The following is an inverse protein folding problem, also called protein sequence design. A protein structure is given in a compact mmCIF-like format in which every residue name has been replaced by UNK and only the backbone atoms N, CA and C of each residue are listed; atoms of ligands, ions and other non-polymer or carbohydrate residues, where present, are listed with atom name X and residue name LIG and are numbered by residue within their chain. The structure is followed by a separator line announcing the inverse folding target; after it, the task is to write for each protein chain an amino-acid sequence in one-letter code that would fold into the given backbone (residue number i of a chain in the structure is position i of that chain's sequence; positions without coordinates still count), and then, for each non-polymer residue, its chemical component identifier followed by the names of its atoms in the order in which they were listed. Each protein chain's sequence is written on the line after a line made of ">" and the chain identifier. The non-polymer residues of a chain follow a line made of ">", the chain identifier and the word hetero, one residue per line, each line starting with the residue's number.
data_IF_826698576100
#
_entry.id   IF_826698576100
#
_cell.length_a   1.000
_cell.length_b   1.000
_cell.length_c   1.000
_cell.angle_alpha   90.00
_cell.angle_beta   90.00
_cell.angle_gamma   90.00
#
_symmetry.space_group_name_H-M   'P 1'
#
loop_
_entity.id
_entity.type
_entity.pdbx_description
1 polymer ?
#
# COMPACT_ATOMS: atom_id res chain seq x y z
N UNK A 1 -38.41 53.19 3.81
CA UNK A 1 -39.16 51.93 2.84
C UNK A 1 -37.98 52.06 2.08
N UNK A 2 -37.03 52.42 1.42
CA UNK A 2 -36.19 51.55 0.48
C UNK A 2 -34.97 50.63 1.07
N UNK A 3 -34.53 50.58 1.87
CA UNK A 3 -33.35 49.71 2.83
C UNK A 3 -34.49 48.07 2.52
N UNK A 4 -34.93 47.86 3.34
CA UNK A 4 -36.29 46.83 3.49
C UNK A 4 -36.03 46.09 1.56
N UNK A 5 -36.77 47.05 0.96
CA UNK A 5 -37.05 46.23 -0.23
C UNK A 5 -35.69 46.23 -1.10
N UNK A 6 -34.27 46.69 -1.23
CA UNK A 6 -33.26 46.41 -1.38
C UNK A 6 -32.60 45.26 -1.42
N UNK A 7 -32.80 45.21 0.59
CA UNK A 7 -32.50 43.55 1.01
C UNK A 7 -33.56 42.22 0.16
N UNK A 8 -34.77 42.87 0.49
CA UNK A 8 -35.19 41.26 -0.47
C UNK A 8 -34.74 41.29 -1.62
N UNK A 9 -34.46 42.12 -2.94
CA UNK A 9 -34.43 42.17 -4.27
C UNK A 9 -32.79 41.16 -4.49
N UNK A 10 -32.01 41.60 -2.94
CA UNK A 10 -30.41 41.05 -3.24
C UNK A 10 -30.97 39.42 -2.27
N UNK A 11 -31.28 39.00 -1.40
CA UNK A 11 -31.92 37.85 -0.97
C UNK A 11 -33.14 37.00 -2.18
N UNK A 12 -33.71 37.56 -2.90
CA UNK A 12 -34.24 37.05 -4.53
C UNK A 12 -33.66 37.23 -5.29
N UNK A 13 -32.24 37.39 -5.67
CA UNK A 13 -31.31 37.38 -6.77
C UNK A 13 -30.42 36.22 -6.06
N UNK A 14 -30.25 35.81 -4.72
CA UNK A 14 -29.46 34.92 -3.92
C UNK A 14 -30.28 33.99 -4.45
N UNK A 15 -31.93 33.88 -4.25
CA UNK A 15 -32.89 32.73 -4.23
C UNK A 15 -32.56 32.22 -5.90
N UNK A 16 -32.62 33.23 -6.64
CA UNK A 16 -32.74 32.91 -8.10
C UNK A 16 -31.93 32.34 -9.10
N UNK A 17 -30.69 32.01 -8.47
CA UNK A 17 -29.82 31.87 -9.15
C UNK A 17 -29.73 30.54 -9.37
N UNK A 18 -30.32 29.52 -8.81
CA UNK A 18 -30.68 28.05 -9.11
C UNK A 18 -30.63 27.12 -9.86
N UNK A 19 -29.64 27.18 -11.01
CA UNK A 19 -28.97 26.36 -11.91
C UNK A 19 -27.84 26.53 -12.20
N UNK A 20 -27.00 25.84 -11.30
CA UNK A 20 -25.76 26.01 -11.31
C UNK A 20 -24.86 25.71 -9.89
N UNK A 21 -25.12 24.45 -9.72
CA UNK A 21 -25.03 23.93 -8.21
C UNK A 21 -22.70 24.56 -8.03
N UNK A 22 -23.09 25.79 -6.78
CA UNK A 22 -21.44 25.80 -6.45
C UNK A 22 -20.48 24.82 -5.59
N UNK A 23 -19.25 24.13 -6.26
CA UNK A 23 -18.43 23.30 -6.14
C UNK A 23 -18.68 23.51 -4.76
N UNK A 24 -18.57 22.06 -3.60
CA UNK A 24 -18.33 22.02 -2.46
C UNK A 24 -17.19 21.99 -2.02
N UNK A 25 -15.87 22.18 -2.82
CA UNK A 25 -14.21 22.43 -2.61
C UNK A 25 -13.87 20.51 -2.63
N UNK A 26 -14.49 19.65 -2.47
CA UNK A 26 -14.77 18.37 -2.12
C UNK A 26 -14.23 17.41 -3.56
N UNK A 27 -13.25 17.29 -3.88
CA UNK A 27 -13.39 16.26 -5.27
C UNK A 27 -14.10 15.11 -5.22
N UNK A 28 -14.16 14.67 -4.40
CA UNK A 28 -15.10 13.48 -3.69
C UNK A 28 -16.19 13.65 -4.20
N UNK A 29 -17.07 14.84 -4.38
CA UNK A 29 -18.33 15.37 -4.22
C UNK A 29 -18.16 15.85 -5.78
N UNK A 30 -17.51 16.72 -6.33
CA UNK A 30 -17.68 17.06 -7.40
C UNK A 30 -17.64 16.65 -8.40
N UNK A 31 -16.65 15.50 -8.45
CA UNK A 31 -16.34 14.87 -9.46
C UNK A 31 -16.90 13.67 -9.74
N UNK A 32 -17.88 12.75 -10.62
CA UNK A 32 -17.68 11.74 -11.05
C UNK A 32 -16.27 11.11 -11.11
N UNK A 33 -16.32 10.40 -10.31
CA UNK A 33 -14.77 9.63 -10.12
C UNK A 33 -15.14 8.60 -10.84
N UNK A 34 -14.25 8.49 -11.94
CA UNK A 34 -14.31 6.91 -13.12
C UNK A 34 -12.94 6.32 -12.66
N UNK A 35 -11.78 6.29 -11.88
CA UNK A 35 -10.99 5.66 -11.56
C UNK A 35 -9.96 6.25 -10.09
N UNK A 36 -9.59 5.48 -9.79
CA UNK A 36 -8.39 6.07 -8.86
C UNK A 36 -7.23 5.30 -8.91
N UNK A 37 -6.24 5.40 -9.26
CA UNK A 37 -5.00 4.92 -9.19
C UNK A 37 -3.76 5.16 -8.00
N UNK A 38 -3.49 4.11 -6.85
CA UNK A 38 -3.00 4.45 -5.99
C UNK A 38 -1.47 3.42 -6.42
N UNK A 39 -1.03 4.36 -5.54
CA UNK A 39 0.99 4.11 -5.68
C UNK A 39 1.28 3.66 -4.11
N UNK A 40 2.61 3.36 -3.98
CA UNK A 40 2.83 3.29 -2.60
C UNK A 40 3.31 4.54 -1.78
N UNK A 41 4.26 5.33 -3.14
CA UNK A 41 5.35 6.47 -2.72
C UNK A 41 5.01 7.44 -3.13
N UNK A 42 3.94 7.66 -3.99
CA UNK A 42 3.40 8.58 -4.75
C UNK A 42 2.32 9.18 -4.64
N UNK A 43 1.49 10.34 -4.77
CA UNK A 43 0.45 10.78 -4.72
C UNK A 43 -0.40 9.91 -5.66
N UNK A 44 -2.06 9.74 -4.99
CA UNK A 44 -3.14 8.90 -6.41
C UNK A 44 -3.23 9.74 -7.37
N UNK A 45 -3.34 9.18 -8.02
CA UNK A 45 -4.05 9.48 -9.34
C UNK A 45 -5.69 9.25 -9.37
N UNK A 46 -6.46 10.20 -9.22
CA UNK A 46 -8.05 10.63 -9.18
C UNK A 46 -8.37 11.07 -10.76
N UNK A 47 -8.84 10.07 -11.40
CA UNK A 47 -9.44 10.59 -12.65
C UNK A 47 -11.15 10.57 -12.42
N UNK A 48 -11.92 11.49 -13.07
CA UNK A 48 -13.07 11.59 -13.60
C UNK A 48 -13.75 12.22 -14.60
N UNK A 49 -14.80 12.68 -14.63
CA UNK A 49 -15.19 14.04 -14.98
C UNK A 49 -15.80 14.82 -14.07
N UNK A 50 -15.93 16.21 -15.01
CA UNK A 50 -16.59 17.04 -13.97
C UNK A 50 -18.33 17.68 -14.45
N UNK A 51 -19.24 17.07 -13.76
CA UNK A 51 -20.62 16.94 -14.31
C UNK A 51 -20.93 18.06 -15.30
N UNK A 52 -20.65 19.19 -14.71
CA UNK A 52 -21.19 20.51 -14.47
C UNK A 52 -20.31 21.91 -14.10
N UNK A 53 -20.47 22.51 -14.73
CA UNK A 53 -19.83 23.98 -14.02
C UNK A 53 -18.72 24.25 -14.91
N UNK A 54 -17.39 25.39 -14.56
CA UNK A 54 -16.25 25.71 -15.17
C UNK A 54 -15.33 25.12 -14.52
N UNK A 55 -14.33 24.73 -15.13
CA UNK A 55 -12.99 24.16 -14.76
C UNK A 55 -12.08 25.00 -14.24
N UNK A 56 -12.05 25.78 -14.47
CA UNK A 56 -11.67 27.37 -13.36
C UNK A 56 -12.19 27.52 -11.88
N UNK A 57 -13.60 27.76 -11.83
CA UNK A 57 -14.36 27.66 -10.62
C UNK A 57 -13.82 26.27 -10.16
N UNK A 58 -13.57 24.71 -10.67
CA UNK A 58 -13.22 24.18 -9.81
C UNK A 58 -12.49 23.78 -9.17
N UNK A 59 -11.28 24.77 -9.95
CA UNK A 59 -9.60 25.08 -9.68
C UNK A 59 -9.82 25.49 -8.39
N UNK A 60 -10.46 26.81 -8.39
CA UNK A 60 -10.56 27.75 -7.48
C UNK A 60 -10.88 27.20 -5.73
N UNK A 61 -12.77 26.08 -5.59
CA UNK A 61 -13.15 25.69 -5.35
C UNK A 61 -12.06 24.59 -4.37
N UNK A 62 -11.74 24.01 -4.97
CA UNK A 62 -10.91 22.34 -4.58
C UNK A 62 -9.84 22.64 -3.25
N UNK A 63 -10.24 22.04 -2.60
CA UNK A 63 -9.38 22.19 -1.27
C UNK A 63 -7.93 21.52 -1.38
N UNK A 64 -7.09 23.00 -1.33
CA UNK A 64 -5.76 22.90 -1.84
C UNK A 64 -5.12 21.62 -0.92
N UNK A 65 -5.57 21.36 0.43
CA UNK A 65 -4.44 20.96 1.33
C UNK A 65 -3.98 19.63 0.76
N UNK A 66 -4.42 18.85 -0.20
CA UNK A 66 -4.25 17.73 -0.40
C UNK A 66 -4.33 17.13 -1.96
N UNK A 67 -3.84 18.32 -2.25
CA UNK A 67 -4.05 18.38 -3.75
C UNK A 67 -2.97 18.75 -4.50
N UNK A 68 -2.40 17.69 -5.30
CA UNK A 68 -0.73 18.13 -5.66
C UNK A 68 -0.61 18.57 -7.10
N UNK A 69 -1.59 18.77 -7.97
CA UNK A 69 -1.84 18.96 -9.24
C UNK A 69 -2.85 18.47 -9.92
N UNK A 70 -3.51 19.38 -10.72
CA UNK A 70 -5.12 19.12 -11.70
C UNK A 70 -4.24 18.54 -13.36
N UNK A 71 -5.22 17.93 -14.01
CA UNK A 71 -5.17 18.05 -15.22
C UNK A 71 -6.06 17.81 -15.51
N UNK A 72 -6.31 18.48 -16.71
CA UNK A 72 -7.84 18.85 -17.78
C UNK A 72 -7.30 18.43 -19.05
N UNK A 73 -8.16 17.53 -19.60
CA UNK A 73 -8.88 17.00 -21.05
C UNK A 73 -9.96 17.92 -21.38
N UNK A 74 -10.15 18.98 -22.26
CA UNK A 74 -11.42 19.87 -22.32
C UNK A 74 -12.01 19.52 -23.55
N UNK A 75 -13.22 19.73 -23.98
CA UNK A 75 -13.59 19.64 -25.60
C UNK A 75 -13.15 20.56 -26.04
N UNK A 76 -13.55 21.00 -27.01
CA UNK A 76 -13.14 22.25 -27.97
C UNK A 76 -13.89 23.40 -27.32
N UNK A 77 -15.12 23.50 -27.22
CA UNK A 77 -15.91 24.31 -26.86
C UNK A 77 -16.21 24.86 -25.57
N UNK A 78 -15.14 24.02 -24.77
CA UNK A 78 -15.61 23.86 -22.97
C UNK A 78 -14.77 25.98 -23.13
N UNK A 79 -15.70 26.27 -21.98
CA UNK A 79 -15.32 27.80 -21.56
C UNK A 79 -14.27 27.50 -20.89
N UNK A 80 -13.32 28.28 -20.95
CA UNK A 80 -11.91 28.62 -20.23
C UNK A 80 -11.36 29.73 -19.69
N UNK A 81 -12.85 30.40 -19.44
CA UNK A 81 -12.87 31.91 -18.95
C UNK A 81 -12.05 31.32 -17.41
N UNK A 82 -11.43 32.50 -16.94
CA UNK A 82 -10.52 32.57 -15.41
C UNK A 82 -9.28 31.70 -15.14
N UNK A 83 -9.01 30.36 -16.44
CA UNK A 83 -7.93 29.56 -15.91
C UNK A 83 -7.13 30.56 -15.74
N UNK A 84 -6.35 31.43 -16.34
CA UNK A 84 -5.11 31.51 -16.11
C UNK A 84 -4.78 32.14 -14.52
N UNK A 85 -6.13 32.79 -14.23
CA UNK A 85 -6.25 33.21 -12.59
C UNK A 85 -6.57 32.58 -11.74
N UNK A 86 -7.30 30.96 -12.31
CA UNK A 86 -7.20 30.00 -11.19
C UNK A 86 -6.03 29.76 -11.13
N UNK A 87 -5.34 29.24 -12.08
CA UNK A 87 -3.58 28.66 -12.44
C UNK A 87 -2.98 29.61 -11.01
N UNK A 88 -2.95 30.61 -11.25
CA UNK A 88 -2.24 31.82 -10.18
C UNK A 88 -2.70 31.85 -9.02
N UNK A 89 -4.01 31.55 -8.22
CA UNK A 89 -4.27 31.47 -7.47
C UNK A 89 -3.93 29.80 -6.60
N UNK A 90 -4.08 28.96 -7.19
CA UNK A 90 -4.32 27.64 -7.10
C UNK A 90 -2.18 27.13 -6.50
N UNK A 91 -3.13 26.50 -5.21
CA UNK A 91 -1.52 26.16 -4.54
C UNK A 91 -0.45 25.18 -5.14
N UNK A 92 -0.90 24.74 -6.41
CA UNK A 92 -0.64 23.40 -6.93
C UNK A 92 -0.51 23.83 -8.43
N UNK A 93 0.49 23.60 -9.17
CA UNK A 93 0.21 22.89 -10.61
C UNK A 93 -1.29 22.73 -11.64
N UNK A 94 -1.72 23.73 -12.18
CA UNK A 94 -2.67 23.04 -13.01
C UNK A 94 -2.70 23.38 -15.32
N UNK A 95 -2.69 22.30 -15.13
CA UNK A 95 -2.49 21.89 -16.92
C UNK A 95 -3.92 22.15 -17.51
N UNK A 96 -3.80 22.10 -18.76
CA UNK A 96 -5.23 22.14 -19.62
C UNK A 96 -4.70 21.72 -20.76
N UNK A 97 -5.30 20.76 -21.21
CA UNK A 97 -5.33 19.95 -22.84
C UNK A 97 -7.19 20.20 -23.83
N UNK A 98 -6.99 20.25 -24.83
CA UNK A 98 -7.72 20.44 -25.76
C UNK A 98 -8.06 19.14 -26.23
N UNK A 99 -8.92 18.08 -25.98
CA UNK A 99 -9.27 17.02 -26.31
C UNK A 99 -9.98 17.24 -28.13
N UNK A 100 -10.20 16.15 -28.57
CA UNK A 100 -10.60 16.19 -30.48
C UNK A 100 -11.89 16.09 -30.20
N UNK A 101 -12.61 15.22 -29.08
CA UNK A 101 -13.93 14.93 -28.74
C UNK A 101 -15.09 16.01 -28.54
N UNK A 102 -16.18 15.94 -28.56
CA UNK A 102 -17.06 16.63 -27.33
C UNK A 102 -17.55 15.95 -26.53
N UNK A 103 -17.64 16.47 -25.27
CA UNK A 103 -17.88 15.87 -24.06
C UNK A 103 -17.90 16.74 -22.51
N UNK A 104 -17.63 15.98 -21.79
CA UNK A 104 -17.64 16.67 -20.29
C UNK A 104 -15.96 16.79 -20.09
N UNK A 105 -15.79 17.74 -18.90
CA UNK A 105 -14.43 17.52 -18.93
C UNK A 105 -13.71 16.44 -18.16
N UNK A 106 -12.99 15.79 -18.58
CA UNK A 106 -11.93 14.80 -17.87
C UNK A 106 -11.23 15.83 -16.94
N UNK A 107 -10.92 15.32 -16.12
CA UNK A 107 -10.09 15.99 -14.88
C UNK A 107 -9.15 13.98 -14.40
N UNK A 108 -7.81 14.61 -14.52
CA UNK A 108 -7.11 13.92 -13.54
C UNK A 108 -5.84 15.03 -12.41
N UNK A 109 -6.81 14.17 -10.90
CA UNK A 109 -5.89 14.97 -10.09
C UNK A 109 -5.18 14.20 -9.28
N UNK A 110 -3.83 14.47 -8.69
CA UNK A 110 -3.33 13.95 -8.26
C UNK A 110 -3.32 14.24 -6.61
N UNK A 111 -3.74 13.77 -5.67
CA UNK A 111 -4.28 13.63 -4.27
C UNK A 111 -3.44 12.99 -3.11
N UNK A 112 -2.72 13.64 -2.25
CA UNK A 112 -1.64 12.51 -1.29
C UNK A 112 -3.23 12.46 -0.49
N UNK A 113 -2.48 11.61 0.81
CA UNK A 113 -3.22 11.36 1.69
C UNK A 113 -3.88 9.67 1.19
N UNK A 114 -4.03 8.82 -0.08
CA UNK A 114 -4.72 7.57 -1.12
C UNK A 114 -3.18 7.08 -0.77
N UNK A 115 -2.87 6.21 -0.28
CA UNK A 115 -1.46 5.19 -0.50
C UNK A 115 -2.22 3.67 -0.42
N UNK A 116 -1.97 2.57 -0.85
CA UNK A 116 -2.02 1.32 -0.49
C UNK A 116 -0.53 0.50 -0.46
N UNK A 117 -1.17 -0.96 0.44
CA UNK A 117 0.28 -1.60 0.42
C UNK A 117 -0.73 -3.62 0.49
N UNK A 118 0.35 -4.67 -0.10
CA UNK A 118 -0.35 -5.61 -0.04
C UNK A 118 0.10 -6.03 1.47
N UNK A 119 -1.18 -6.74 1.84
CA UNK A 119 -1.21 -7.43 3.41
C UNK A 119 -1.89 -9.09 2.85
N UNK A 120 -1.09 -9.97 3.70
CA UNK A 120 -1.02 -11.09 3.80
C UNK A 120 -1.68 -12.08 4.92
N UNK A 121 -2.42 -12.65 4.77
CA UNK A 121 -3.02 -13.63 5.89
C UNK A 121 -3.11 -14.93 6.04
N UNK A 122 -2.75 -15.67 6.77
CA UNK A 122 -2.76 -17.16 6.98
C UNK A 122 -4.28 -17.46 7.67
N UNK A 123 -5.28 -18.04 7.45
CA UNK A 123 -6.32 -18.44 7.91
C UNK A 123 -6.56 -19.72 8.09
N UNK A 124 -7.04 -20.36 9.28
CA UNK A 124 -6.94 -21.91 9.48
C UNK A 124 -8.57 -21.99 10.10
N UNK A 125 -9.42 -22.98 8.83
CA UNK A 125 -10.28 -23.52 9.40
C UNK A 125 -10.44 -24.71 8.98
N UNK A 126 -10.75 -25.57 10.23
CA UNK A 126 -9.91 -27.00 11.06
C UNK A 126 -9.12 -27.16 10.17
N UNK A 127 -9.21 -28.39 9.56
CA UNK A 127 -7.92 -28.87 8.73
C UNK A 127 -7.31 -28.02 7.77
N UNK A 128 -7.87 -27.20 7.49
CA UNK A 128 -8.05 -26.11 6.06
C UNK A 128 -7.19 -25.10 6.06
N UNK A 129 -6.34 -25.01 5.19
CA UNK A 129 -5.17 -23.44 5.61
C UNK A 129 -5.71 -22.43 4.21
N UNK A 130 -5.29 -21.29 4.10
CA UNK A 130 -5.87 -20.53 3.23
C UNK A 130 -4.98 -19.07 3.28
N UNK A 131 -4.36 -18.73 2.40
CA UNK A 131 -3.82 -17.53 2.36
C UNK A 131 -4.63 -16.96 1.82
N UNK A 132 -4.82 -15.28 2.53
CA UNK A 132 -5.26 -14.59 1.82
C UNK A 132 -4.72 -13.33 1.30
N UNK A 133 -4.59 -12.87 0.08
CA UNK A 133 -3.65 -11.63 0.01
C UNK A 133 -4.99 -10.71 -0.99
N UNK A 134 -4.71 -9.37 0.24
CA UNK A 134 -5.07 -8.11 0.02
C UNK A 134 -4.67 -6.90 -0.36
N UNK A 135 -5.11 -5.98 -0.83
CA UNK A 135 -4.78 -4.59 -1.20
C UNK A 135 -5.29 -4.07 0.26
N UNK A 136 -4.53 -3.15 0.93
CA UNK A 136 -4.47 -2.73 2.64
C UNK A 136 -4.75 -0.88 1.49
N UNK A 137 -6.34 -0.85 1.70
CA UNK A 137 -6.24 0.75 0.94
C UNK A 137 -6.10 1.39 1.93
N UNK A 138 -5.59 2.70 2.07
CA UNK A 138 -5.02 3.51 3.02
C UNK A 138 -5.99 5.28 2.72
N UNK A 139 -6.76 5.00 3.48
CA UNK A 139 -7.17 7.05 3.23
C UNK A 139 -6.86 8.12 4.42
N UNK A 140 -6.02 8.69 4.72
CA UNK A 140 -5.93 9.48 5.52
C UNK A 140 -6.72 10.72 5.42
N UNK A 141 -7.58 10.87 4.52
CA UNK A 141 -8.22 12.20 4.41
C UNK A 141 -9.81 11.66 4.96
N UNK A 142 -10.58 13.21 5.58
CA UNK A 142 -11.86 12.89 5.75
C UNK A 142 -12.35 12.68 4.22
N UNK A 143 -12.47 12.36 2.97
CA UNK A 143 -13.01 12.35 2.15
C UNK A 143 -13.50 10.79 1.47
N UNK A 144 -14.93 10.74 1.54
CA UNK A 144 -15.23 9.35 0.84
C UNK A 144 -15.35 9.80 -0.31
N UNK A 145 -14.48 8.52 -1.42
CA UNK A 145 -14.14 8.62 -2.33
C UNK A 145 -15.05 7.69 -2.72
N UNK A 146 -15.61 7.75 -4.58
CA UNK A 146 -16.67 6.48 -4.69
C UNK A 146 -16.07 6.75 -6.71
N UNK A 147 -15.54 5.57 -6.64
CA UNK A 147 -14.97 4.97 -8.29
C UNK A 147 -15.58 3.51 -8.56
N UNK A 148 -15.41 3.89 -10.13
CA UNK A 148 -16.07 2.63 -10.74
C UNK A 148 -14.49 1.71 -11.04
N UNK A 149 -13.42 1.62 -10.29
CA UNK A 149 -12.38 1.03 -11.05
C UNK A 149 -11.18 1.38 -10.10
N UNK A 150 -10.69 0.80 -9.34
CA UNK A 150 -9.15 1.04 -8.76
C UNK A 150 -7.99 0.38 -9.16
N UNK A 151 -7.23 1.18 -9.71
CA UNK A 151 -5.76 0.51 -9.78
C UNK A 151 -4.90 0.29 -8.71
N UNK A 152 -4.09 -0.44 -8.79
CA UNK A 152 -2.86 -0.49 -7.91
C UNK A 152 -1.82 -1.12 -8.24
N UNK A 153 -0.72 -0.22 -8.12
CA UNK A 153 0.62 0.10 -9.16
C UNK A 153 1.67 -0.26 -8.18
N UNK A 154 2.84 -1.17 -8.56
CA UNK A 154 3.79 -1.33 -7.78
C UNK A 154 4.82 0.48 -7.59
N UNK A 155 6.05 0.07 -6.42
CA UNK A 155 6.42 1.40 -6.96
C UNK A 155 7.59 1.81 -7.74
N UNK A 156 7.90 1.04 -8.74
CA UNK A 156 8.08 0.87 -10.45
C UNK A 156 7.12 1.50 -11.40
N UNK A 157 5.94 2.05 -10.72
CA UNK A 157 4.65 1.87 -11.89
C UNK A 157 4.05 0.82 -12.41
N UNK A 158 4.78 -0.39 -12.37
CA UNK A 158 3.85 -1.66 -13.30
C UNK A 158 2.42 -2.39 -12.45
N UNK A 159 1.62 -2.32 -13.24
CA UNK A 159 0.32 -3.06 -12.80
C UNK A 159 0.29 -4.14 -11.89
N UNK A 160 -0.35 -3.96 -10.53
CA UNK A 160 -0.51 -4.77 -9.84
C UNK A 160 -1.59 -5.53 -9.80
N UNK A 161 -3.05 -4.93 -9.62
CA UNK A 161 -4.29 -5.24 -10.00
C UNK A 161 -5.16 -4.64 -10.07
N UNK A 162 -6.48 -4.74 -10.41
CA UNK A 162 -7.33 -3.60 -10.68
C UNK A 162 -9.08 -4.32 -10.31
N UNK A 163 -9.52 -3.53 -8.99
CA UNK A 163 -10.49 -3.51 -8.63
C UNK A 163 -11.75 -2.98 -9.69
N UNK A 164 -12.78 -3.94 -10.33
CA UNK A 164 -13.89 -2.99 -11.15
C UNK A 164 -14.73 -3.28 -10.45
N UNK A 165 -16.15 -2.16 -10.52
CA UNK A 165 -17.12 -1.89 -10.13
C UNK A 165 -17.11 -0.44 -9.07
N UNK A 166 -18.40 -0.22 -8.50
CA UNK A 166 -18.30 0.67 -7.66
C UNK A 166 -18.05 0.49 -6.30
N UNK A 167 -16.92 1.21 -6.77
CA UNK A 167 -15.84 1.25 -5.39
C UNK A 167 -15.85 2.11 -4.21
N UNK A 168 -16.16 1.95 -2.61
CA UNK A 168 -16.10 3.01 -2.06
C UNK A 168 -15.05 3.03 -1.13
N UNK A 169 -14.10 4.32 -0.97
CA UNK A 169 -12.75 4.87 -0.14
C UNK A 169 -13.13 5.57 0.65
N UNK A 170 -13.01 5.11 1.67
CA UNK A 170 -13.97 5.20 3.23
C UNK A 170 -12.28 5.96 3.57
N UNK A 171 -12.51 6.95 4.57
CA UNK A 171 -11.33 7.21 6.09
C UNK A 171 -11.15 6.02 6.56
N UNK A 172 -9.34 5.89 7.23
CA UNK A 172 -9.10 4.70 7.35
C UNK A 172 -8.25 3.83 6.68
N UNK A 173 -8.49 2.53 7.00
CA UNK A 173 -7.14 1.49 6.68
C UNK A 173 -8.35 0.81 6.09
N UNK A 174 -8.33 -0.25 5.30
CA UNK A 174 -9.22 -1.08 5.17
C UNK A 174 -8.69 -2.01 3.50
N UNK A 175 -9.07 -3.57 4.32
CA UNK A 175 -8.68 -4.78 2.74
C UNK A 175 -9.48 -4.61 1.79
N UNK A 176 -8.89 -4.42 0.58
CA UNK A 176 -9.91 -5.53 -0.68
C UNK A 176 -9.43 -6.67 -1.21
N UNK A 177 -9.82 -7.61 -1.40
CA UNK A 177 -9.32 -9.12 -1.32
C UNK A 177 -8.86 -8.91 -2.52
N UNK A 178 -7.65 -9.81 -3.13
CA UNK A 178 -6.78 -9.99 -4.78
C UNK A 178 -6.94 -11.24 -4.28
N UNK A 179 -6.41 -11.86 -3.93
CA UNK A 179 -6.35 -13.66 -4.31
C UNK A 179 -6.39 -14.62 -3.49
N UNK A 180 -6.84 -15.65 -3.11
CA UNK A 180 -6.85 -16.47 -1.97
C UNK A 180 -6.43 -17.74 -2.41
N UNK A 181 -5.31 -18.70 -1.88
CA UNK A 181 -5.31 -19.73 -2.58
C UNK A 181 -4.96 -20.71 -1.09
N UNK A 182 -5.31 -22.17 -1.18
CA UNK A 182 -4.84 -23.58 -0.43
C UNK A 182 -3.33 -23.16 0.37
N UNK A 183 -3.43 -23.39 1.37
CA UNK A 183 -2.15 -23.20 2.13
C UNK A 183 -1.67 -24.82 2.79
N UNK A 184 -0.21 -25.27 2.95
CA UNK A 184 0.00 -26.05 3.90
C UNK A 184 0.12 -25.63 5.50
N UNK A 185 0.75 -26.54 6.24
CA UNK A 185 0.84 -26.28 7.77
C UNK A 185 1.97 -25.01 7.92
N UNK A 186 1.83 -23.99 8.44
CA UNK A 186 3.34 -23.24 8.74
C UNK A 186 4.41 -23.68 9.60
N UNK A 187 5.35 -23.69 9.06
CA UNK A 187 6.77 -23.82 9.52
C UNK A 187 7.90 -22.90 10.00
N UNK A 188 8.26 -22.71 11.46
CA UNK A 188 8.83 -22.14 11.92
C UNK A 188 10.46 -22.17 11.39
N UNK A 189 11.37 -21.54 10.88
CA UNK A 189 12.60 -21.80 10.37
C UNK A 189 13.42 -20.53 10.44
N UNK A 190 14.75 -20.96 10.79
CA UNK A 190 15.80 -20.13 10.56
C UNK A 190 16.95 -20.42 9.35
N UNK A 191 17.00 -19.17 8.71
CA UNK A 191 17.95 -19.77 7.65
C UNK A 191 19.07 -18.49 7.61
N UNK A 192 20.32 -18.26 7.15
CA UNK A 192 21.40 -17.86 6.64
C UNK A 192 21.31 -17.18 5.52
N UNK A 193 21.72 -15.94 5.22
CA UNK A 193 21.72 -14.99 4.10
C UNK A 193 20.84 -15.06 2.96
N UNK A 194 19.37 -15.36 3.48
CA UNK A 194 18.24 -14.75 3.04
C UNK A 194 16.95 -14.74 3.99
N UNK A 195 15.73 -13.96 3.72
CA UNK A 195 16.12 -12.85 2.54
C UNK A 195 16.93 -12.19 2.84
N UNK A 196 17.64 -11.84 3.67
CA UNK A 196 18.74 -10.74 3.72
C UNK A 196 19.76 -11.24 4.26
N UNK A 197 20.40 -10.89 2.75
CA UNK A 197 22.21 -11.40 3.13
C UNK A 197 23.07 -11.04 4.50
N UNK A 198 24.21 -12.39 4.91
CA UNK A 198 24.68 -11.63 5.70
C UNK A 198 24.65 -11.95 7.31
N UNK A 199 23.42 -12.26 7.17
CA UNK A 199 22.65 -12.53 8.80
C UNK A 199 21.64 -13.91 8.65
N UNK A 200 21.31 -13.94 10.01
CA UNK A 200 20.44 -15.24 10.15
C UNK A 200 19.05 -14.84 10.23
N UNK A 201 18.19 -15.51 9.37
CA UNK A 201 16.36 -14.83 9.55
C UNK A 201 15.79 -15.55 9.63
N UNK A 202 14.98 -15.47 11.05
CA UNK A 202 14.00 -16.45 11.50
C UNK A 202 12.50 -16.00 10.37
N UNK A 203 12.00 -17.09 10.11
CA UNK A 203 10.89 -16.87 9.17
C UNK A 203 9.51 -18.27 9.78
N UNK A 204 8.74 -17.76 8.84
CA UNK A 204 7.42 -18.56 8.71
C UNK A 204 7.41 -19.08 7.06
N UNK A 205 8.08 -20.09 7.43
CA UNK A 205 7.55 -20.73 5.88
C UNK A 205 6.18 -21.76 5.65
N UNK A 206 5.42 -21.02 4.43
CA UNK A 206 4.42 -21.78 4.32
C UNK A 206 4.35 -22.13 2.89
N UNK A 207 3.79 -23.55 2.15
CA UNK A 207 3.96 -24.27 1.09
C UNK A 207 2.59 -23.55 1.13
N UNK A 208 2.31 -22.92 -0.57
CA UNK A 208 1.34 -22.09 -1.55
C UNK A 208 1.77 -22.25 -2.88
N UNK A 209 1.32 -23.67 -3.29
CA UNK A 209 1.56 -23.84 -5.04
C UNK A 209 0.80 -22.78 -5.72
N UNK A 210 -0.16 -22.50 -4.88
CA UNK A 210 -1.24 -21.65 -5.85
C UNK A 210 -1.23 -20.08 -5.64
N UNK A 211 -0.44 -20.09 -5.14
CA UNK A 211 -0.34 -18.22 -4.89
C UNK A 211 -0.54 -17.63 -5.72
N UNK A 212 -0.96 -16.38 -5.91
CA UNK A 212 -1.29 -15.22 -7.23
C UNK A 212 -0.14 -14.69 -6.94
N UNK A 213 0.17 -13.32 -7.73
CA UNK A 213 0.94 -12.84 -7.35
C UNK A 213 1.52 -11.97 -6.23
N UNK A 214 2.76 -12.21 -5.71
CA UNK A 214 3.49 -12.01 -4.29
C UNK A 214 4.30 -10.53 -4.38
N UNK A 215 3.78 -9.04 -3.91
CA UNK A 215 4.84 -8.17 -3.58
C UNK A 215 5.56 -8.15 -2.49
N UNK A 216 6.72 -7.95 -2.48
CA UNK A 216 8.13 -8.57 -2.02
C UNK A 216 8.80 -7.20 -1.69
N UNK A 217 8.45 -6.28 -1.82
CA UNK A 217 8.92 -4.69 -1.78
C UNK A 217 8.36 -4.07 -0.49
N UNK A 218 7.18 -4.51 0.43
CA UNK A 218 7.17 -4.07 1.10
C UNK A 218 7.90 -5.07 2.95
N UNK A 219 8.78 -6.16 2.24
CA UNK A 219 9.83 -6.98 3.00
C UNK A 219 8.47 -7.80 4.24
N UNK A 220 7.31 -7.77 4.26
CA UNK A 220 6.25 -8.45 5.09
C UNK A 220 5.79 -9.57 4.47
N UNK A 221 6.12 -10.20 3.65
CA UNK A 221 6.84 -11.30 2.72
C UNK A 221 7.20 -11.97 1.50
N UNK A 222 7.85 -13.00 1.56
CA UNK A 222 8.97 -13.29 0.05
C UNK A 222 8.33 -14.66 -0.57
N UNK A 223 8.84 -14.28 -1.45
CA UNK A 223 8.00 -15.97 -2.34
C UNK A 223 9.37 -16.54 -2.96
N UNK A 224 9.59 -17.37 -2.46
CA UNK A 224 10.52 -18.68 -3.10
C UNK A 224 9.77 -19.95 -3.85
N UNK A 225 9.58 -19.96 -4.71
CA UNK A 225 9.06 -21.19 -5.26
C UNK A 225 8.02 -21.32 -5.17
N UNK A 226 7.01 -22.50 -4.67
CA UNK A 226 5.77 -22.83 -4.18
C UNK A 226 5.66 -22.38 -2.67
N UNK A 227 6.87 -21.38 -2.17
CA UNK A 227 6.55 -21.24 -0.47
C UNK A 227 6.89 -19.86 -0.36
N UNK A 228 5.36 -19.50 0.61
CA UNK A 228 5.59 -17.95 0.78
C UNK A 228 6.78 -18.09 2.48
N UNK A 229 7.25 -16.92 2.66
CA UNK A 229 8.06 -16.73 3.90
C UNK A 229 7.92 -15.45 4.62
N UNK A 230 6.94 -15.61 5.53
CA UNK A 230 6.48 -14.18 6.17
C UNK A 230 7.86 -14.15 7.71
N UNK A 231 8.69 -12.35 7.86
CA UNK A 231 9.45 -12.74 8.24
C UNK A 231 9.04 -12.83 10.64
N UNK A 232 9.42 -13.34 10.97
CA UNK A 232 9.86 -14.13 12.19
C UNK A 232 10.03 -13.16 13.34
N UNK A 233 10.35 -12.07 13.27
CA UNK A 233 11.39 -11.75 14.39
C UNK A 233 10.81 -11.04 15.60
N UNK A 234 9.59 -10.88 15.60
CA UNK A 234 8.42 -10.67 16.23
C UNK A 234 8.21 -11.94 17.61
N UNK A 235 8.37 -13.41 16.83
CA UNK A 235 8.43 -14.39 17.51
C UNK A 235 9.44 -15.08 17.71
N UNK A 236 10.75 -14.56 17.88
CA UNK A 236 12.04 -14.79 18.40
C UNK A 236 13.35 -13.50 18.34
N UNK A 237 13.51 -14.06 18.98
CA UNK A 237 15.14 -12.91 19.28
C UNK A 237 16.52 -13.41 18.79
N UNK A 238 17.11 -13.55 17.78
CA UNK A 238 18.53 -13.83 18.16
C UNK A 238 19.57 -12.77 17.90
N UNK A 239 20.97 -13.46 18.77
CA UNK A 239 21.43 -12.86 19.18
C UNK A 239 23.01 -13.57 18.33
N UNK A 240 24.23 -13.24 18.50
CA UNK A 240 25.24 -13.81 17.41
C UNK A 240 26.45 -13.04 18.82
N UNK A 241 27.56 -14.11 19.39
CA UNK A 241 28.26 -13.65 19.68
C UNK A 241 29.53 -14.93 19.12
N UNK A 242 30.74 -13.72 19.02
CA UNK A 242 31.83 -14.69 18.15
C UNK A 242 32.97 -15.07 18.89
N UNK A 243 33.77 -15.72 19.17
CA UNK A 243 34.91 -16.72 19.53
C UNK A 243 35.93 -17.05 18.25
N UNK A 244 37.10 -16.44 17.95
CA UNK A 244 38.20 -16.46 17.09
C UNK A 244 39.31 -17.34 17.82
N UNK A 245 39.03 -18.76 16.66
CA UNK A 245 40.32 -19.25 17.02
C UNK A 245 41.16 -19.83 15.69
N UNK A 246 42.78 -19.97 15.86
CA UNK A 246 43.20 -20.65 14.24
C UNK A 246 42.53 -21.44 13.53
N UNK A 247 42.67 -20.61 12.30
CA UNK A 247 41.56 -20.97 11.28
C UNK A 247 40.56 -21.35 11.34
N UNK A 248 39.48 -21.13 12.85
CA UNK A 248 37.84 -21.19 12.69
C UNK A 248 37.58 -20.35 13.55
N UNK A 249 36.32 -20.04 13.54
CA UNK A 249 35.52 -19.11 14.17
C UNK A 249 34.49 -19.70 15.02
N UNK A 250 34.03 -19.80 16.32
CA UNK A 250 33.14 -20.35 17.13
C UNK A 250 32.19 -18.98 17.44
N UNK A 251 30.61 -19.60 16.75
CA UNK A 251 29.57 -18.31 16.80
C UNK A 251 28.64 -19.24 17.53
N UNK A 252 28.20 -18.37 18.36
CA UNK A 252 26.93 -18.85 19.38
C UNK A 252 25.66 -17.82 18.64
N UNK A 253 24.69 -18.52 18.51
CA UNK A 253 23.60 -18.09 18.09
C UNK A 253 22.69 -18.55 19.61
N UNK A 254 22.26 -16.94 20.34
CA UNK A 254 20.88 -16.85 21.23
C UNK A 254 20.03 -16.71 20.65
N UNK A 255 18.92 -17.65 20.96
CA UNK A 255 17.66 -17.83 19.96
C UNK A 255 16.41 -17.62 21.27
N UNK A 256 15.74 -16.59 21.73
CA UNK A 256 15.20 -15.94 22.73
C UNK A 256 13.56 -16.27 22.05
N UNK A 257 12.71 -16.68 22.63
CA UNK A 257 11.31 -17.17 22.36
C UNK A 257 10.42 -15.46 22.97
N UNK A 258 9.51 -15.01 21.72
CA UNK A 258 9.19 -13.87 22.31
C UNK A 258 7.49 -13.94 21.99
N UNK A 259 7.09 -15.44 21.82
CA UNK A 259 5.60 -15.71 22.07
C UNK A 259 4.45 -16.17 23.37
N UNK A 260 3.86 -16.51 23.16
CA UNK A 260 3.03 -17.12 24.74
C UNK A 260 3.13 -18.47 24.62
N UNK A 261 3.37 -18.96 23.74
CA UNK A 261 3.34 -20.39 23.52
C UNK A 261 4.63 -20.70 22.53
N UNK A 262 4.68 -22.48 23.38
CA UNK A 262 5.63 -22.99 22.72
C UNK A 262 5.68 -23.01 20.99
N UNK A 263 7.07 -23.06 20.55
CA UNK A 263 7.70 -23.37 19.30
C UNK A 263 8.29 -23.95 18.94
N UNK A 264 8.32 -24.99 17.79
CA UNK A 264 9.27 -25.89 17.25
C UNK A 264 9.93 -24.63 16.18
N UNK A 265 11.28 -24.80 16.15
CA UNK A 265 12.37 -23.89 15.06
C UNK A 265 13.09 -25.19 14.39
N UNK A 266 13.12 -24.99 12.80
CA UNK A 266 14.18 -25.94 12.30
C UNK A 266 15.07 -24.82 11.65
N UNK A 267 16.68 -24.91 11.97
CA UNK A 267 17.35 -24.20 11.13
C UNK A 267 17.70 -25.01 10.46
N UNK A 268 18.02 -24.02 8.69
CA UNK A 268 18.65 -24.33 7.21
C UNK A 268 19.94 -23.70 7.28
N UNK A 269 20.98 -25.05 7.65
CA UNK A 269 22.27 -24.53 7.31
C UNK A 269 22.35 -23.97 5.89
N UNK A 270 23.37 -23.04 5.41
CA UNK A 270 23.79 -22.67 4.51
C UNK A 270 24.92 -23.68 4.29
N UNK A 271 25.34 -24.13 2.66
CA UNK A 271 26.41 -25.46 2.29
C UNK A 271 27.58 -24.06 2.54
N UNK A 272 27.36 -22.91 2.24
CA UNK A 272 29.23 -21.29 2.53
C UNK A 272 28.41 -20.85 3.04
N UNK A 273 29.10 -19.95 3.93
CA UNK A 273 29.04 -18.84 4.64
C UNK A 273 29.69 -17.45 3.99
N UNK A 274 30.09 -16.31 4.02
CA UNK A 274 30.27 -15.42 3.59
C UNK A 274 31.76 -15.33 3.49
N UNK A 275 32.47 -15.11 2.21
CA UNK A 275 34.08 -14.97 2.37
C UNK A 275 34.31 -16.34 2.34
N UNK A 276 33.50 -17.68 1.75
CA UNK A 276 33.45 -18.96 1.38
C UNK A 276 34.40 -20.14 2.88
N UNK A 277 33.68 -19.68 3.61
CA UNK A 277 33.88 -20.71 4.79
C UNK A 277 32.79 -21.92 5.01
N UNK A 278 33.32 -22.98 5.17
CA UNK A 278 32.81 -23.98 5.37
C UNK A 278 32.01 -24.00 6.83
N UNK A 279 30.87 -24.38 6.84
CA UNK A 279 29.94 -24.74 8.50
C UNK A 279 30.29 -25.84 8.62
N UNK A 280 31.15 -25.73 9.93
CA UNK A 280 30.11 -27.13 11.09
C UNK A 280 29.01 -27.00 11.45
N UNK A 281 28.08 -27.65 11.47
CA UNK A 281 26.61 -26.87 11.93
C UNK A 281 26.55 -27.92 13.53
N UNK A 282 25.51 -27.14 13.80
CA UNK A 282 25.06 -27.35 15.32
C UNK A 282 24.02 -28.15 15.28
N UNK A 283 22.86 -28.17 16.34
CA UNK A 283 21.68 -29.13 16.01
C UNK A 283 20.51 -28.04 14.87
N UNK A 284 19.66 -29.44 14.63
CA UNK A 284 18.87 -28.95 13.12
C UNK A 284 17.94 -28.58 13.75
N UNK A 285 17.54 -28.52 15.34
CA UNK A 285 16.55 -27.84 15.87
C UNK A 285 16.24 -27.77 16.68
N UNK A 286 15.14 -27.10 17.57
CA UNK A 286 14.88 -27.10 18.79
C UNK A 286 13.33 -26.67 19.25
N UNK A 287 12.98 -26.73 20.52
CA UNK A 287 11.47 -26.30 20.88
C UNK A 287 12.15 -24.80 21.94
N UNK A 288 11.38 -23.87 21.71
CA UNK A 288 11.10 -22.89 22.88
C UNK A 288 9.79 -22.65 23.27
N UNK A 289 9.66 -22.85 24.45
CA UNK A 289 8.73 -22.27 25.89
C UNK A 289 8.67 -20.70 25.86
N UNK A 290 7.25 -20.25 25.95
CA UNK A 290 7.41 -19.03 26.56
C UNK A 290 8.40 -18.53 27.23
N UNK A 291 9.77 -17.08 26.56
CA UNK A 291 10.36 -16.75 27.35
C UNK A 291 11.67 -17.53 28.29
N UNK A 292 11.83 -18.92 27.43
CA UNK A 292 12.84 -19.96 26.91
C UNK A 292 14.06 -19.06 26.37
N UNK A 293 15.33 -19.08 26.64
CA UNK A 293 16.70 -18.74 25.74
C UNK A 293 17.53 -20.43 25.39
N UNK A 294 17.92 -20.56 24.01
CA UNK A 294 18.90 -21.72 23.72
C UNK A 294 19.68 -20.84 23.35
N UNK A 295 21.11 -21.34 23.23
CA UNK A 295 22.33 -21.00 22.83
C UNK A 295 22.55 -22.09 21.74
N UNK A 296 22.95 -22.11 20.36
CA UNK A 296 23.09 -22.73 19.66
C UNK A 296 24.56 -22.38 18.77
N UNK A 297 25.79 -23.24 18.95
CA UNK A 297 27.02 -23.62 19.10
C UNK A 297 27.11 -23.74 17.62
N UNK A 298 27.39 -22.98 16.61
CA UNK A 298 27.85 -23.44 14.77
C UNK A 298 29.72 -23.37 14.61
N UNK A 299 30.36 -23.77 13.85
CA UNK A 299 31.60 -23.19 13.25
C UNK A 299 31.91 -23.03 12.11
N UNK A 300 32.77 -21.42 11.59
CA UNK A 300 33.01 -21.51 10.78
C UNK A 300 34.83 -21.65 10.22
N UNK A 301 35.27 -22.86 9.35
CA UNK A 301 36.12 -22.38 8.91
C UNK A 301 36.38 -22.42 7.51
N UNK A 302 37.92 -21.72 7.67
CA UNK A 302 38.56 -20.80 6.51
C UNK A 302 40.10 -21.16 6.03
#
# INVERSE_FOLDING_TARGET
>A
MDIMKKLLTIFALLLLGACGGEYTGLGSVDLHVTSITFRDSDPATITGTLPSGKPAEFVLAVDSAQVVGIAFQLSPQADTSGFSEANNLAGFPVSVSRGLTQGVATVTMQHTGLSWSPGYTIEAEGSTRRIFASALLNNTTEQVWQADTINLLDPENNPVTTATGRITVRPGTYPIPWWNAPAGAPEAVITYGWPVHGRWNPMIAVYCPSAGRVENWTQSVYQRNDTLWFPADSLIELDLTWQQFPGKYHCFMDAVSLTDQEMYWRIIWPETLPRGADIEPGIDSFNLVPGESVTILYKEIY
#
